data_IF_012889341829
#
_entry.id   IF_012889341829
#
_cell.length_a   1.000
_cell.length_b   1.000
_cell.length_c   1.000
_cell.angle_alpha   90.00
_cell.angle_beta   90.00
_cell.angle_gamma   90.00
#
_symmetry.space_group_name_H-M   'P 1'
#
loop_
_entity.id
_entity.type
_entity.pdbx_description
1 polymer ?
#
# COMPACT_ATOMS: atom_id res chain seq x y z
N UNK A 1 4.78 15.51 -6.64
CA UNK A 1 3.85 14.45 -6.77
C UNK A 1 3.26 15.09 -7.64
N UNK A 2 2.63 13.73 -8.79
CA UNK A 2 1.22 13.71 -9.65
C UNK A 2 0.13 12.80 -9.20
N UNK A 3 -0.67 13.93 -8.54
CA UNK A 3 -1.78 13.24 -7.54
C UNK A 3 -2.66 12.30 -8.89
N UNK A 4 -2.84 12.96 -9.20
CA UNK A 4 -4.13 12.72 -10.70
C UNK A 4 -3.47 11.21 -11.16
N UNK A 5 -2.55 10.96 -11.48
CA UNK A 5 -1.89 9.82 -12.24
C UNK A 5 -1.06 9.16 -11.71
N UNK A 6 -0.84 9.07 -10.72
CA UNK A 6 0.45 7.92 -9.63
C UNK A 6 -0.69 7.70 -7.94
N UNK A 7 -0.23 6.17 -7.92
CA UNK A 7 -0.83 5.50 -6.34
C UNK A 7 0.55 6.02 -5.29
N UNK A 8 0.37 6.74 -4.32
CA UNK A 8 0.70 6.51 -3.45
C UNK A 8 0.89 4.70 -3.09
N UNK A 9 2.51 4.69 -2.45
CA UNK A 9 2.42 3.09 -1.63
C UNK A 9 1.20 2.30 -0.86
N UNK A 10 0.60 3.84 -0.06
CA UNK A 10 -0.67 2.91 0.98
C UNK A 10 -1.68 2.73 -0.27
N UNK A 11 -2.05 3.43 -1.45
CA UNK A 11 -2.79 3.60 -2.22
C UNK A 11 -2.77 1.81 -2.99
N UNK A 12 -1.82 1.81 -3.21
CA UNK A 12 -1.46 0.51 -3.98
C UNK A 12 -1.82 -0.39 -3.17
N UNK A 13 -1.29 -0.44 -1.99
CA UNK A 13 -1.72 -1.49 -0.93
C UNK A 13 -3.30 -1.57 -0.99
N UNK A 14 -4.04 -0.96 -0.71
CA UNK A 14 -5.18 -0.75 -0.61
C UNK A 14 -6.09 -1.15 -2.09
N UNK A 15 -5.84 -0.66 -3.46
CA UNK A 15 -5.85 -1.21 -3.98
C UNK A 15 -5.87 -2.58 -4.94
N UNK A 16 -5.00 -3.11 -4.21
CA UNK A 16 -4.41 -4.96 -3.71
C UNK A 16 -5.39 -5.61 -3.14
N UNK A 17 -5.87 -4.55 -1.75
CA UNK A 17 -6.67 -5.16 -1.02
C UNK A 17 -8.13 -5.62 -1.43
N UNK A 18 -8.47 -4.20 -1.84
CA UNK A 18 -9.78 -4.35 -2.42
C UNK A 18 -10.30 -5.36 -4.01
N UNK A 19 -9.01 -5.62 -4.72
CA UNK A 19 -9.45 -6.87 -5.71
C UNK A 19 -9.39 -7.82 -4.63
N UNK A 20 -9.18 -8.46 -3.77
CA UNK A 20 -9.21 -9.70 -2.65
C UNK A 20 -10.58 -9.42 -1.61
N UNK A 21 -11.62 -8.38 -1.84
CA UNK A 21 -12.44 -8.37 -1.27
C UNK A 21 -12.31 -7.57 0.34
N UNK A 22 -11.30 -6.92 0.22
CA UNK A 22 -10.86 -5.96 1.31
C UNK A 22 -9.94 -6.88 2.85
N UNK A 23 -9.40 -8.27 1.89
CA UNK A 23 -9.29 -9.28 2.94
C UNK A 23 -7.50 -9.84 2.35
N UNK A 24 -6.27 -9.28 3.45
CA UNK A 24 -5.12 -9.92 2.91
C UNK A 24 -5.26 -11.34 2.28
N UNK A 25 -4.53 -11.21 0.87
CA UNK A 25 -4.80 -12.31 0.32
C UNK A 25 -3.76 -12.16 -1.15
N UNK A 26 -3.54 -13.47 -1.18
CA UNK A 26 -2.41 -13.17 -2.68
C UNK A 26 -1.37 -12.54 -2.53
N UNK A 27 -0.29 -12.60 -3.63
CA UNK A 27 1.22 -11.61 -3.17
C UNK A 27 1.02 -10.46 -3.87
N UNK A 28 1.10 -9.43 -3.24
CA UNK A 28 1.69 -8.16 -3.75
C UNK A 28 2.69 -7.85 -4.20
N UNK A 29 2.63 -7.80 -5.54
CA UNK A 29 4.45 -7.02 -6.34
C UNK A 29 4.35 -5.54 -6.77
N UNK A 30 5.18 -4.93 -5.78
CA UNK A 30 4.94 -3.62 -6.24
C UNK A 30 5.66 -3.33 -7.49
N UNK A 31 5.62 -2.84 -8.72
CA UNK A 31 6.12 -2.44 -10.19
C UNK A 31 5.93 -0.72 -10.10
N UNK A 32 6.47 -0.18 -10.91
CA UNK A 32 7.03 0.97 -11.50
C UNK A 32 7.36 2.17 -10.03
N UNK A 33 9.14 0.58 -9.50
CA UNK A 33 9.67 1.23 -8.61
C UNK A 33 11.29 0.64 -8.99
N UNK A 34 12.30 1.04 -7.99
CA UNK A 34 13.36 0.11 -8.42
C UNK A 34 14.11 0.68 -9.52
N UNK A 35 14.36 0.92 -10.69
CA UNK A 35 14.78 1.24 -12.00
C UNK A 35 15.42 2.55 -12.35
N UNK A 36 14.32 3.11 -12.37
CA UNK A 36 14.33 4.75 -13.12
C UNK A 36 13.98 5.87 -11.75
N UNK A 37 14.67 7.35 -11.91
CA UNK A 37 14.34 8.33 -11.04
C UNK A 37 13.35 9.15 -11.95
N UNK A 38 12.15 8.84 -11.84
CA UNK A 38 11.09 9.43 -12.49
C UNK A 38 10.23 10.72 -11.57
N UNK A 39 10.54 11.01 -9.87
CA UNK A 39 9.93 11.55 -8.94
C UNK A 39 11.01 12.29 -8.02
N UNK A 40 11.16 13.31 -7.62
CA UNK A 40 11.57 13.89 -6.81
C UNK A 40 12.20 13.51 -5.64
N UNK A 41 11.31 12.37 -4.95
CA UNK A 41 11.24 11.34 -3.37
C UNK A 41 13.04 10.61 -3.58
N UNK A 42 13.47 10.69 -2.78
CA UNK A 42 14.67 9.43 -2.37
C UNK A 42 13.90 8.32 -2.79
N UNK A 43 14.96 7.63 -4.26
CA UNK A 43 14.48 6.25 -4.66
C UNK A 43 13.89 5.16 -4.39
N UNK A 44 14.04 5.00 -2.88
CA UNK A 44 14.08 3.89 -2.07
C UNK A 44 12.63 3.92 -1.00
N UNK A 45 12.41 5.15 -1.35
CA UNK A 45 11.10 5.63 -0.44
C UNK A 45 9.81 4.91 -0.45
N UNK A 46 9.86 4.30 -2.17
CA UNK A 46 8.43 3.72 -2.72
C UNK A 46 8.41 2.63 -2.19
N UNK A 47 9.38 1.96 -2.17
CA UNK A 47 10.04 0.57 -1.05
C UNK A 47 10.04 0.29 0.22
N UNK A 48 10.21 0.64 0.64
CA UNK A 48 10.05 1.16 1.95
C UNK A 48 8.93 1.00 2.59
N UNK A 49 7.92 2.50 1.91
CA UNK A 49 6.60 2.63 2.32
C UNK A 49 5.45 1.57 2.27
N UNK A 50 5.98 0.88 1.13
CA UNK A 50 5.37 -0.15 0.48
C UNK A 50 5.11 -1.35 1.58
N UNK A 51 6.79 -1.27 1.69
CA UNK A 51 6.76 -2.54 3.06
C UNK A 51 6.09 -2.23 4.15
N UNK A 52 5.59 -1.27 4.38
CA UNK A 52 5.46 -0.38 6.03
C UNK A 52 4.18 -1.03 5.72
N UNK A 53 3.86 -0.42 4.99
CA UNK A 53 1.79 -0.64 4.00
C UNK A 53 1.07 -2.25 4.67
N UNK A 54 2.26 -2.55 3.89
CA UNK A 54 1.72 -4.18 3.79
C UNK A 54 1.94 -4.73 4.75
N UNK A 55 2.86 -4.63 5.64
CA UNK A 55 2.85 -5.31 6.82
C UNK A 55 1.95 -4.65 8.30
N UNK A 56 1.49 -3.87 7.78
CA UNK A 56 0.43 -3.13 8.77
C UNK A 56 -0.69 -3.58 7.90
N UNK A 57 -0.96 -3.57 7.41
CA UNK A 57 -2.42 -4.08 6.66
C UNK A 57 -1.88 -6.39 6.60
N UNK A 58 -1.45 -6.96 6.93
CA UNK A 58 -0.42 -8.12 7.14
C UNK A 58 -0.93 -9.11 5.48
N UNK A 59 -0.75 -8.15 4.41
CA UNK A 59 -0.13 -8.62 3.40
C UNK A 59 0.69 -9.10 3.29
N UNK A 60 0.90 -10.24 2.65
CA UNK A 60 2.16 -10.63 1.99
C UNK A 60 2.41 -9.91 0.64
N UNK A 61 3.77 -9.16 0.69
CA UNK A 61 4.69 -8.79 -0.47
C UNK A 61 6.09 -9.30 -0.37
N UNK A 62 5.95 -9.07 -2.24
CA UNK A 62 7.36 -9.71 -2.90
C UNK A 62 8.26 -8.74 -3.15
N UNK A 63 9.65 -8.65 -2.74
CA UNK A 63 10.79 -7.46 -3.08
C UNK A 63 11.63 -7.87 -4.07
N UNK A 64 11.57 -8.57 -4.88
CA UNK A 64 13.00 -9.22 -5.44
C UNK A 64 13.52 -8.18 -6.42
N UNK A 65 15.29 -8.50 -6.22
CA UNK A 65 15.88 -7.85 -6.34
C UNK A 65 15.97 -7.77 -8.28
N UNK A 66 15.90 -7.08 -8.85
CA UNK A 66 16.33 -6.31 -10.49
C UNK A 66 16.53 -8.10 -11.28
N UNK A 67 15.96 -8.43 -11.75
CA UNK A 67 16.10 -10.25 -12.35
C UNK A 67 16.21 -11.11 -11.38
N UNK A 68 15.64 -11.04 -10.19
CA UNK A 68 15.38 -12.29 -9.65
C UNK A 68 13.81 -12.88 -9.73
N UNK A 69 13.72 -14.41 -9.82
CA UNK A 69 12.86 -14.77 -10.15
C UNK A 69 12.20 -15.08 -9.35
N UNK A 70 10.90 -15.49 -8.41
CA UNK A 70 10.15 -16.23 -7.49
C UNK A 70 9.00 -16.51 -7.75
N UNK A 71 8.61 -17.53 -7.45
CA UNK A 71 7.43 -18.61 -7.23
C UNK A 71 6.04 -17.52 -6.43
N UNK A 72 4.61 -17.32 -6.66
CA UNK A 72 3.96 -16.70 -5.90
C UNK A 72 3.62 -17.57 -4.07
N UNK A 73 3.62 -19.06 -5.03
CA UNK A 73 2.94 -20.13 -3.83
C UNK A 73 4.26 -20.44 -3.13
N UNK A 74 5.47 -20.12 -3.46
CA UNK A 74 6.61 -20.77 -2.57
C UNK A 74 7.15 -19.28 -1.83
N UNK A 75 9.00 -19.59 -1.47
CA UNK A 75 9.34 -18.42 -0.55
C UNK A 75 9.34 -16.67 -0.59
N UNK A 76 8.89 -16.32 -0.61
CA UNK A 76 8.84 -15.12 -0.93
C UNK A 76 9.79 -13.77 -0.67
N UNK A 77 10.69 -13.21 -1.69
CA UNK A 77 11.91 -12.51 -1.35
C UNK A 77 11.29 -11.02 -0.62
N UNK A 78 11.33 -11.64 0.49
CA UNK A 78 10.47 -9.70 1.17
C UNK A 78 11.15 -9.47 2.05
N UNK A 79 12.75 -9.64 1.70
CA UNK A 79 14.14 -8.49 2.14
C UNK A 79 13.96 -6.67 0.89
N UNK A 80 14.14 -6.35 2.50
CA UNK A 80 14.57 -4.90 1.93
C UNK A 80 15.92 -4.37 1.18
N UNK A 81 15.66 -5.18 0.27
CA UNK A 81 17.25 -5.21 -0.26
C UNK A 81 18.15 -3.45 -0.84
N UNK A 82 16.91 -2.53 -1.01
CA UNK A 82 16.98 -1.47 -1.19
C UNK A 82 17.99 -0.93 -0.06
N UNK A 83 18.10 -1.04 1.01
CA UNK A 83 18.73 -0.25 2.13
C UNK A 83 20.25 -0.92 2.17
N UNK A 84 20.66 -1.83 1.85
CA UNK A 84 21.87 -2.30 2.12
C UNK A 84 22.88 -1.17 0.38
N UNK A 85 22.23 -0.66 -0.10
CA UNK A 85 22.18 -0.02 -1.78
C UNK A 85 22.01 1.77 -1.50
N UNK A 86 21.07 1.63 -1.05
CA UNK A 86 20.53 3.54 -0.55
C UNK A 86 21.44 3.95 0.67
N UNK A 87 21.31 5.54 0.19
CA UNK A 87 21.70 6.53 1.39
C UNK A 87 20.45 6.53 2.42
N UNK A 88 20.40 6.50 3.44
CA UNK A 88 19.65 6.78 4.71
C UNK A 88 18.55 7.69 4.46
N UNK A 89 17.51 7.21 4.16
CA UNK A 89 15.79 8.15 3.89
C UNK A 89 15.73 9.39 4.88
N UNK A 90 16.46 10.38 4.53
CA UNK A 90 15.81 11.32 5.58
C UNK A 90 14.75 11.85 6.27
N UNK A 91 13.58 11.67 4.89
CA UNK A 91 12.31 12.08 5.57
C UNK A 91 11.55 10.66 5.76
N UNK A 92 11.25 9.98 7.12
CA UNK A 92 10.10 9.10 7.52
C UNK A 92 9.27 9.42 7.18
N UNK A 93 8.14 8.32 6.52
CA UNK A 93 6.77 8.93 5.72
C UNK A 93 6.11 8.60 6.82
N UNK A 94 5.29 9.95 7.50
CA UNK A 94 4.62 9.64 8.40
C UNK A 94 2.90 9.48 7.85
N UNK A 95 2.28 8.58 8.05
CA UNK A 95 0.82 8.46 7.84
C UNK A 95 0.29 9.91 8.50
N UNK A 96 -0.35 10.97 7.86
CA UNK A 96 -1.49 11.60 8.89
C UNK A 96 -2.12 10.46 9.39
N UNK A 97 -2.47 10.61 11.14
CA UNK A 97 -2.93 9.77 11.98
C UNK A 97 -4.56 9.84 11.05
N UNK A 98 -5.19 9.03 10.99
CA UNK A 98 -6.57 8.35 10.23
C UNK A 98 -7.84 9.45 11.26
N UNK A 99 -7.67 10.71 10.64
CA UNK A 99 -8.89 11.21 11.55
C UNK A 99 -9.67 10.22 11.91
N UNK A 100 -10.57 9.64 12.87
CA UNK A 100 -11.64 8.40 13.11
C UNK A 100 -12.60 9.61 12.31
N UNK A 101 -13.36 8.20 11.28
CA UNK A 101 -14.29 8.74 10.88
C UNK A 101 -15.34 9.11 11.48
N UNK A 102 -16.44 10.19 11.73
CA UNK A 102 -17.45 9.89 12.95
C UNK A 102 -18.25 8.92 12.56
N UNK A 103 -18.62 8.54 13.57
CA UNK A 103 -18.88 7.17 13.77
C UNK A 103 -20.36 7.49 12.98
N UNK A 104 -20.74 6.41 12.72
CA UNK A 104 -22.41 6.00 11.90
C UNK A 104 -23.49 6.36 12.91
N UNK A 105 -24.29 7.39 12.06
CA UNK A 105 -25.72 7.57 13.21
C UNK A 105 -26.07 6.54 12.91
N UNK A 106 -26.70 5.69 13.91
CA UNK A 106 -28.03 4.88 13.31
C UNK A 106 -29.00 5.34 12.49
N UNK A 107 -29.37 4.78 11.26
CA UNK A 107 -29.81 4.83 10.45
C UNK A 107 -31.43 4.28 11.37
N UNK A 108 -31.69 6.35 10.71
CA UNK A 108 -32.80 6.53 11.57
C UNK A 108 -34.11 5.88 10.51
N UNK A 109 -34.79 4.82 10.81
CA UNK A 109 -35.67 4.32 10.10
C UNK A 109 -36.83 5.38 9.41
N UNK A 110 -36.71 5.67 8.01
CA UNK A 110 -38.38 6.57 7.68
C UNK A 110 -39.41 5.36 7.51
N UNK A 111 -40.28 5.75 8.62
CA UNK A 111 -41.66 5.42 8.73
C UNK A 111 -42.42 5.50 7.51
N UNK A 112 -42.44 5.03 6.17
CA UNK A 112 -43.86 5.89 5.23
C UNK A 112 -45.05 4.69 5.63
N UNK A 113 -45.44 5.04 6.86
CA UNK A 113 -46.64 4.73 6.73
C UNK A 113 -47.29 6.29 7.03
N UNK A 114 -47.94 6.81 6.18
CA UNK A 114 -48.64 7.64 6.09
C UNK A 114 -50.20 7.14 5.37
N UNK A 115 -51.26 6.89 6.21
CA UNK A 115 -52.44 6.62 5.93
C UNK A 115 -53.13 7.85 5.24
N UNK A 116 -53.81 7.57 4.62
CA UNK A 116 -54.98 7.79 4.11
C UNK A 116 -55.80 6.31 3.09
#
# INVERSE_FOLDING_TARGET
MLPDIHMTPAEGVRAHLDLQGGRAGGVLLPIHWGTFNLAPHAWAEPGEWTKDAAEEAGQAAAFPRPGEPFEPAGKLPAEAWWRGVSQPIARPWRRPKQASAPAEEPERDLDLAGDR
#
